data_IF_756182581449
#
_entry.id   IF_756182581449
#
_cell.length_a   1.000
_cell.length_b   1.000
_cell.length_c   1.000
_cell.angle_alpha   90.00
_cell.angle_beta   90.00
_cell.angle_gamma   90.00
#
_symmetry.space_group_name_H-M   'P 1'
#
loop_
_entity.id
_entity.type
_entity.pdbx_description
1 polymer ?
#
# COMPACT_ATOMS: atom_id res chain seq x y z
N UNK A 1 25.78 17.64 16.05
CA UNK A 1 24.36 16.99 16.18
C UNK A 1 23.83 17.95 14.91
N UNK A 2 23.67 18.05 14.07
CA UNK A 2 22.62 19.29 13.04
C UNK A 2 21.27 19.16 14.00
N UNK A 3 21.03 20.05 13.56
CA UNK A 3 19.55 20.73 14.10
C UNK A 3 18.61 20.67 12.85
N UNK A 4 17.40 20.10 13.61
CA UNK A 4 16.30 20.21 12.71
C UNK A 4 16.32 21.02 11.74
N UNK A 5 16.48 22.41 12.08
CA UNK A 5 16.07 23.52 11.02
C UNK A 5 17.22 23.83 10.19
N UNK A 6 18.41 22.71 10.33
CA UNK A 6 19.56 23.18 9.62
C UNK A 6 19.41 23.09 7.67
N UNK A 7 19.72 24.31 7.32
CA UNK A 7 19.56 24.63 5.62
C UNK A 7 20.84 24.15 5.46
N UNK A 8 22.09 22.96 5.90
CA UNK A 8 23.08 22.55 5.19
C UNK A 8 22.37 21.94 4.14
N UNK A 9 22.93 21.45 3.29
CA UNK A 9 22.32 20.35 2.33
C UNK A 9 23.37 19.36 2.22
N UNK A 10 22.83 18.54 1.83
CA UNK A 10 23.58 17.41 1.71
C UNK A 10 23.60 15.98 0.47
N UNK A 11 23.89 15.27 -0.28
CA UNK A 11 23.81 14.23 -1.58
C UNK A 11 22.98 12.98 -0.57
N UNK A 12 21.83 13.04 -0.21
CA UNK A 12 21.67 11.35 0.45
C UNK A 12 22.24 10.49 -0.42
N UNK A 13 22.94 9.08 0.83
CA UNK A 13 22.55 7.79 -0.29
C UNK A 13 21.38 7.25 0.18
N UNK A 14 21.02 6.24 -0.70
CA UNK A 14 19.90 5.94 -0.55
C UNK A 14 20.10 4.29 0.02
N UNK A 15 19.67 4.24 1.58
CA UNK A 15 20.38 2.83 2.50
C UNK A 15 19.99 1.65 1.53
N UNK A 16 19.39 1.64 0.56
CA UNK A 16 18.56 0.39 0.11
C UNK A 16 20.12 -0.30 -1.04
N UNK A 17 20.04 0.81 -2.05
CA UNK A 17 20.09 0.28 -3.31
C UNK A 17 21.94 1.19 -3.05
N UNK A 18 22.34 1.98 -2.30
CA UNK A 18 23.78 2.99 -2.28
C UNK A 18 24.09 3.70 -3.25
N UNK A 19 22.85 4.03 -4.03
CA UNK A 19 23.22 5.59 -5.11
C UNK A 19 23.38 6.45 -4.43
N UNK A 20 23.76 7.55 -4.60
CA UNK A 20 24.16 8.87 -4.26
C UNK A 20 22.71 9.89 -4.83
N UNK A 21 22.01 10.56 -4.32
CA UNK A 21 21.33 11.18 -5.50
C UNK A 21 21.97 12.42 -6.13
N UNK A 22 21.40 12.59 -7.35
CA UNK A 22 22.23 14.13 -7.91
C UNK A 22 21.63 15.31 -7.35
N UNK A 23 20.66 15.50 -6.88
CA UNK A 23 20.60 16.88 -6.11
C UNK A 23 20.74 17.00 -4.70
N UNK A 24 21.11 18.24 -4.35
CA UNK A 24 21.73 18.40 -3.16
C UNK A 24 19.74 18.36 -2.02
N UNK A 25 19.97 18.14 -1.22
CA UNK A 25 18.51 18.08 -0.28
C UNK A 25 19.15 18.95 0.99
N UNK A 26 18.15 19.96 1.76
CA UNK A 26 18.46 20.37 3.04
C UNK A 26 17.84 19.19 4.07
N UNK A 27 18.72 19.21 4.84
CA UNK A 27 18.54 18.10 6.14
C UNK A 27 17.11 18.52 7.26
N UNK A 28 16.58 19.51 6.69
CA UNK A 28 15.45 20.02 7.92
C UNK A 28 14.35 19.59 6.47
N UNK A 29 14.75 19.35 5.12
CA UNK A 29 13.70 18.28 4.21
C UNK A 29 13.51 16.77 4.39
N UNK A 30 14.84 16.15 5.05
CA UNK A 30 14.92 15.28 5.32
C UNK A 30 13.82 14.60 6.59
N UNK A 31 14.17 15.50 6.98
CA UNK A 31 13.50 15.76 9.02
C UNK A 31 12.19 15.55 8.73
N UNK A 32 11.69 16.48 7.52
CA UNK A 32 10.14 16.61 7.33
C UNK A 32 9.08 15.79 6.85
N UNK A 33 10.26 15.10 5.76
CA UNK A 33 9.30 13.84 4.99
C UNK A 33 9.62 12.90 5.63
N UNK A 34 10.11 12.68 7.18
CA UNK A 34 10.39 11.29 7.65
C UNK A 34 11.22 10.51 7.16
N UNK A 35 11.59 10.51 5.67
CA UNK A 35 12.16 9.73 4.84
C UNK A 35 13.31 10.02 4.22
N UNK A 36 14.45 9.40 4.20
CA UNK A 36 15.65 9.73 3.01
C UNK A 36 15.04 8.92 1.87
N UNK A 37 14.91 10.06 0.39
CA UNK A 37 14.66 9.48 -0.69
C UNK A 37 15.20 8.16 -1.12
N UNK A 38 14.48 7.34 -2.12
CA UNK A 38 15.12 6.12 -2.20
C UNK A 38 15.32 6.28 -3.72
N UNK A 39 16.40 5.49 -4.09
CA UNK A 39 16.56 5.80 -5.56
C UNK A 39 15.30 5.23 -6.62
N UNK A 40 15.38 5.73 -7.67
CA UNK A 40 13.43 6.10 -8.37
C UNK A 40 13.06 7.08 -7.40
N UNK A 41 13.53 7.76 -6.48
CA UNK A 41 12.57 8.96 -6.06
C UNK A 41 11.88 9.92 -7.29
N UNK A 42 10.67 10.29 -7.03
CA UNK A 42 10.07 10.73 -8.66
C UNK A 42 9.51 10.17 -9.63
N UNK A 43 10.10 8.64 -9.73
CA UNK A 43 9.50 7.72 -10.44
C UNK A 43 8.17 6.73 -9.49
N UNK A 44 7.33 6.67 -10.66
CA UNK A 44 6.13 5.65 -10.15
C UNK A 44 6.22 4.31 -9.86
N UNK A 45 5.31 3.59 -9.74
CA UNK A 45 5.81 2.27 -9.23
C UNK A 45 6.00 1.45 -10.57
N UNK A 46 5.70 1.44 -11.77
CA UNK A 46 5.67 0.77 -12.97
C UNK A 46 7.51 1.09 -13.17
N UNK A 47 7.77 2.68 -13.40
CA UNK A 47 9.16 2.64 -13.68
C UNK A 47 10.03 2.06 -12.29
N UNK A 48 9.86 2.37 -11.39
CA UNK A 48 10.70 1.74 -10.72
C UNK A 48 10.98 0.10 -10.20
N UNK A 49 9.77 -0.66 -10.78
CA UNK A 49 9.94 -2.00 -11.58
C UNK A 49 11.06 -2.38 -12.31
N UNK A 50 10.99 -1.74 -13.16
CA UNK A 50 11.85 -1.63 -14.40
C UNK A 50 13.04 -1.54 -14.01
N UNK A 51 13.26 -0.62 -13.58
CA UNK A 51 14.41 -0.08 -12.69
C UNK A 51 14.91 -1.23 -11.84
N UNK A 52 14.94 -1.49 -11.15
CA UNK A 52 15.03 -2.84 -10.40
C UNK A 52 15.18 -4.07 -11.13
N UNK A 53 14.68 -4.52 -12.27
CA UNK A 53 14.44 -5.61 -12.79
C UNK A 53 15.86 -5.26 -14.07
N UNK A 54 15.59 -4.17 -14.42
CA UNK A 54 17.23 -4.02 -15.54
C UNK A 54 18.56 -4.15 -14.81
N UNK A 55 18.91 -3.79 -13.32
CA UNK A 55 19.49 -3.76 -12.07
C UNK A 55 19.88 -5.10 -12.05
N UNK A 56 18.56 -6.00 -11.51
CA UNK A 56 18.47 -6.92 -11.27
C UNK A 56 20.00 -8.24 -12.50
N UNK A 57 19.49 -7.88 -13.56
CA UNK A 57 19.46 -8.47 -14.92
C UNK A 57 21.60 -8.10 -15.27
N UNK A 58 22.14 -6.95 -14.37
CA UNK A 58 22.87 -6.16 -14.92
C UNK A 58 22.95 -5.48 -15.91
N UNK A 59 21.53 -5.06 -16.67
CA UNK A 59 22.12 -4.15 -17.57
C UNK A 59 22.20 -2.99 -17.45
N UNK A 60 22.84 -2.05 -18.13
CA UNK A 60 23.49 -0.78 -18.27
C UNK A 60 22.27 -0.36 -18.97
N UNK A 61 22.04 0.63 -18.49
CA UNK A 61 20.75 1.59 -19.00
C UNK A 61 20.72 2.87 -18.17
N UNK A 62 20.24 3.98 -19.17
CA UNK A 62 20.07 4.99 -18.78
C UNK A 62 18.61 5.82 -18.14
N UNK A 63 17.85 6.20 -17.62
CA UNK A 63 16.97 6.61 -17.15
C UNK A 63 16.35 7.75 -17.30
N UNK A 64 15.23 8.35 -17.53
CA UNK A 64 14.40 9.49 -17.38
C UNK A 64 15.61 10.56 -18.49
N UNK A 65 15.38 10.02 -19.77
CA UNK A 65 16.09 10.73 -21.03
C UNK A 65 15.58 12.07 -21.19
N UNK A 66 16.01 12.82 -21.35
CA UNK A 66 15.62 14.56 -21.79
C UNK A 66 16.57 14.82 -22.67
N UNK A 67 16.59 16.05 -23.24
CA UNK A 67 17.44 16.81 -24.09
C UNK A 67 18.64 16.83 -23.54
N UNK A 68 19.01 16.89 -22.31
CA UNK A 68 19.99 16.84 -21.47
C UNK A 68 21.05 15.27 -21.99
N UNK A 69 20.46 14.66 -22.36
CA UNK A 69 21.23 13.12 -22.40
C UNK A 69 21.15 13.61 -23.98
N UNK A 70 20.21 13.55 -24.97
CA UNK A 70 20.15 13.47 -26.30
C UNK A 70 19.31 15.20 -26.56
N UNK A 71 19.80 15.92 -27.76
CA UNK A 71 19.29 17.01 -28.59
C UNK A 71 17.91 17.12 -28.77
N UNK A 72 18.03 15.99 -29.28
CA UNK A 72 16.20 15.19 -30.05
C UNK A 72 15.75 15.04 -29.04
N UNK A 73 15.61 14.73 -28.06
CA UNK A 73 14.38 14.39 -27.05
C UNK A 73 13.80 15.08 -26.79
N UNK A 74 14.29 16.87 -27.28
CA UNK A 74 13.49 18.11 -27.33
C UNK A 74 12.75 18.61 -25.76
N UNK A 75 11.31 18.49 -25.53
CA UNK A 75 10.77 19.00 -24.61
C UNK A 75 10.19 17.27 -23.86
N UNK A 76 10.48 15.97 -25.06
CA UNK A 76 10.15 14.67 -24.60
C UNK A 76 11.16 14.33 -23.40
N UNK A 77 10.61 13.44 -22.69
CA UNK A 77 11.06 12.37 -21.26
C UNK A 77 10.40 10.99 -22.14
N UNK A 78 11.83 10.26 -21.80
CA UNK A 78 11.71 8.93 -22.40
C UNK A 78 12.11 8.47 -20.97
N UNK A 79 11.45 6.83 -20.71
CA UNK A 79 11.85 6.66 -18.82
C UNK A 79 13.01 5.92 -18.98
N UNK A 80 13.10 4.86 -20.39
CA UNK A 80 14.75 3.95 -20.29
C UNK A 80 15.19 3.89 -21.40
N UNK A 81 16.28 4.05 -21.23
CA UNK A 81 17.55 4.16 -22.85
C UNK A 81 18.41 2.52 -22.31
N UNK A 82 18.52 1.81 -23.77
CA UNK A 82 19.84 0.65 -23.30
C UNK A 82 20.71 1.03 -24.30
N UNK A 83 21.78 1.59 -24.46
CA UNK A 83 22.50 1.94 -25.19
C UNK A 83 23.21 1.02 -25.91
N UNK A 84 23.38 -0.19 -25.59
CA UNK A 84 24.20 -1.55 -26.47
C UNK A 84 23.37 -1.93 -27.59
N UNK A 85 21.36 -1.66 -27.05
CA UNK A 85 20.86 -1.96 -28.07
C UNK A 85 20.01 -1.25 -28.91
N UNK A 86 20.33 0.33 -28.54
CA UNK A 86 20.00 1.16 -29.14
C UNK A 86 18.49 0.98 -29.11
N UNK A 87 17.87 1.09 -27.55
CA UNK A 87 16.62 0.60 -27.49
C UNK A 87 15.94 1.87 -25.63
N UNK A 88 14.15 1.87 -26.71
CA UNK A 88 13.54 3.08 -25.51
C UNK A 88 12.79 1.69 -25.04
N UNK A 89 12.65 1.99 -23.26
CA UNK A 89 11.60 1.20 -23.06
C UNK A 89 10.53 2.62 -22.33
N UNK A 90 9.37 2.34 -22.71
CA UNK A 90 7.93 3.23 -22.06
C UNK A 90 7.23 2.25 -21.34
N UNK A 91 6.89 2.72 -20.07
CA UNK A 91 6.00 2.39 -19.14
C UNK A 91 4.50 3.59 -19.05
N UNK A 92 3.45 2.58 -19.25
CA UNK A 92 2.26 3.39 -20.36
C UNK A 92 1.40 3.15 -18.67
N UNK A 93 1.00 4.08 -18.05
CA UNK A 93 -0.20 3.87 -17.01
C UNK A 93 -1.20 4.21 -17.27
N UNK A 94 -2.52 4.12 -16.79
CA UNK A 94 -3.89 4.37 -16.92
C UNK A 94 -4.12 5.55 -17.97
N UNK A 95 -3.17 6.75 -17.70
CA UNK A 95 -3.84 8.04 -18.35
C UNK A 95 -3.37 7.95 -20.18
N UNK A 96 -2.93 6.74 -20.30
CA UNK A 96 -2.21 6.28 -21.71
C UNK A 96 -3.80 5.46 -22.56
N UNK A 97 -4.70 5.43 -21.81
CA UNK A 97 -5.40 4.09 -21.76
C UNK A 97 -7.05 4.29 -21.75
N UNK A 98 -7.17 5.46 -21.16
CA UNK A 98 -8.62 6.01 -20.70
C UNK A 98 -8.22 7.44 -19.66
N UNK A 99 -9.68 7.98 -19.04
CA UNK A 99 -9.15 9.12 -18.45
C UNK A 99 -8.70 8.95 -17.02
N UNK A 100 -8.05 9.48 -16.99
CA UNK A 100 -6.78 10.13 -15.98
C UNK A 100 -7.52 10.45 -14.39
N UNK A 101 -6.88 9.94 -13.37
CA UNK A 101 -7.70 10.78 -11.76
C UNK A 101 -8.05 11.90 -11.82
N UNK A 102 -9.12 11.98 -12.79
CA UNK A 102 -10.09 13.18 -11.95
C UNK A 102 -9.78 14.47 -11.60
N UNK A 103 -8.79 14.89 -12.02
CA UNK A 103 -8.11 16.34 -11.61
C UNK A 103 -7.91 17.09 -12.90
N UNK A 104 -9.18 18.26 -13.17
CA UNK A 104 -8.93 18.91 -13.97
C UNK A 104 -7.64 20.09 -14.29
N UNK A 105 -6.73 19.28 -14.62
CA UNK A 105 -5.27 19.78 -14.74
C UNK A 105 -4.36 18.89 -15.61
N UNK A 106 -4.46 18.01 -16.17
CA UNK A 106 -3.82 17.04 -17.21
C UNK A 106 -4.46 16.95 -18.31
N UNK A 107 -3.51 16.57 -19.53
CA UNK A 107 -3.68 16.16 -20.82
C UNK A 107 -5.31 15.12 -20.88
N UNK A 108 -5.95 15.23 -21.58
CA UNK A 108 -6.91 14.82 -22.50
C UNK A 108 -6.27 13.06 -22.57
N UNK A 109 -7.04 12.11 -22.65
CA UNK A 109 -6.95 11.05 -23.84
C UNK A 109 -5.85 11.36 -25.33
N UNK A 110 -7.10 11.93 -25.94
CA UNK A 110 -6.36 12.30 -26.82
C UNK A 110 -5.29 13.37 -27.11
N UNK A 111 -5.05 13.88 -26.18
CA UNK A 111 -4.13 14.79 -26.27
C UNK A 111 -2.81 13.78 -25.79
N UNK A 112 -2.89 12.73 -24.65
CA UNK A 112 -1.76 12.02 -24.35
C UNK A 112 -1.66 10.54 -25.35
N UNK A 113 -2.22 10.56 -26.53
CA UNK A 113 -2.09 9.51 -27.18
C UNK A 113 -1.35 10.33 -28.68
N UNK A 114 -1.57 11.59 -28.86
CA UNK A 114 -1.16 12.23 -29.48
C UNK A 114 0.51 12.10 -29.31
N UNK A 115 0.73 12.90 -28.25
CA UNK A 115 1.94 13.08 -27.21
C UNK A 115 3.00 11.67 -27.41
N UNK A 116 1.95 10.38 -27.63
CA UNK A 116 2.59 9.24 -27.20
C UNK A 116 3.14 9.02 -29.27
N UNK A 117 2.64 9.30 -30.13
CA UNK A 117 2.71 9.21 -31.15
C UNK A 117 3.96 9.88 -31.98
N UNK A 118 3.72 11.47 -31.44
CA UNK A 118 4.65 11.94 -31.65
C UNK A 118 6.78 11.74 -30.63
N UNK A 119 6.17 11.39 -29.52
CA UNK A 119 7.27 10.65 -28.92
C UNK A 119 8.11 9.46 -29.58
N UNK A 120 7.18 8.31 -30.04
CA UNK A 120 7.66 7.54 -31.16
C UNK A 120 8.00 8.20 -32.53
N UNK A 121 7.54 8.79 -32.79
CA UNK A 121 8.21 9.32 -34.07
C UNK A 121 9.48 9.91 -34.13
N UNK A 122 9.45 10.34 -33.14
CA UNK A 122 10.46 11.52 -33.01
C UNK A 122 11.65 10.57 -32.56
N UNK A 123 11.49 9.84 -31.79
CA UNK A 123 12.60 8.41 -31.45
C UNK A 123 13.05 7.85 -32.61
N UNK A 124 11.86 7.53 -33.45
CA UNK A 124 12.49 6.26 -35.07
C UNK A 124 13.10 7.36 -35.53
N UNK A 125 12.48 8.43 -35.95
CA UNK A 125 13.53 9.71 -36.88
C UNK A 125 15.17 9.79 -36.30
N UNK A 126 15.50 9.67 -35.17
CA UNK A 126 16.51 9.44 -34.16
C UNK A 126 17.49 8.11 -34.31
N UNK A 127 17.07 7.03 -35.26
CA UNK A 127 17.61 5.91 -35.12
C UNK A 127 17.17 4.86 -34.52
N UNK A 128 16.37 4.94 -33.36
CA UNK A 128 15.40 3.83 -32.44
C UNK A 128 15.13 3.15 -33.69
N UNK A 129 15.41 1.76 -33.53
CA UNK A 129 14.57 0.98 -34.50
C UNK A 129 12.80 0.63 -34.26
N UNK A 130 11.96 0.22 -34.99
CA UNK A 130 10.67 0.22 -34.60
C UNK A 130 10.38 -0.55 -33.57
N UNK A 131 11.06 -2.28 -33.27
CA UNK A 131 10.96 -3.35 -32.37
C UNK A 131 11.95 -2.95 -31.26
N UNK A 132 12.68 -1.84 -31.41
CA UNK A 132 13.50 -1.28 -30.11
C UNK A 132 12.90 -0.20 -29.36
N UNK A 133 11.72 0.39 -30.06
CA UNK A 133 10.81 1.32 -29.05
C UNK A 133 9.39 0.20 -28.39
N UNK A 134 9.84 -0.21 -27.20
CA UNK A 134 8.85 -0.90 -26.43
C UNK A 134 8.35 -0.04 -25.65
N UNK A 135 6.93 -0.43 -25.77
CA UNK A 135 5.70 0.18 -24.81
C UNK A 135 5.03 -1.27 -23.70
N UNK A 136 5.60 -1.01 -22.19
CA UNK A 136 5.23 -2.03 -21.41
C UNK A 136 3.63 -1.18 -20.29
N UNK A 137 2.74 -1.84 -20.75
CA UNK A 137 1.67 -1.65 -20.45
C UNK A 137 1.39 -1.84 -18.75
N UNK A 138 1.76 -0.71 -18.25
CA UNK A 138 1.48 -0.68 -16.85
C UNK A 138 0.26 0.13 -16.07
N UNK A 139 -1.08 0.27 -16.78
CA UNK A 139 -2.35 0.43 -16.13
C UNK A 139 -2.64 0.31 -14.96
N UNK A 140 -2.42 -0.76 -14.69
CA UNK A 140 -3.07 -1.73 -12.93
C UNK A 140 -1.05 -1.56 -12.48
N UNK A 141 -0.92 -0.82 -11.39
CA UNK A 141 0.61 -0.84 -10.93
C UNK A 141 0.29 -1.95 -9.69
N UNK A 142 0.52 -3.18 -10.49
CA UNK A 142 0.97 -4.10 -9.57
C UNK A 142 1.45 -5.25 -10.60
N UNK A 143 2.74 -5.61 -9.72
CA UNK A 143 3.59 -7.49 -10.58
C UNK A 143 2.91 -7.97 -11.43
N UNK A 144 2.06 -8.76 -10.70
CA UNK A 144 1.13 -9.43 -12.04
C UNK A 144 0.54 -9.24 -13.10
N UNK A 145 0.00 -7.77 -13.66
CA UNK A 145 0.01 -7.20 -14.55
C UNK A 145 0.48 -6.80 -14.99
N UNK A 146 2.01 -6.08 -14.22
CA UNK A 146 2.95 -5.51 -15.30
C UNK A 146 3.96 -6.53 -16.34
N UNK A 147 4.25 -7.78 -15.24
CA UNK A 147 4.19 -8.85 -15.69
C UNK A 147 3.39 -9.50 -16.77
N UNK A 148 3.00 -10.00 -16.63
CA UNK A 148 2.10 -10.99 -17.63
C UNK A 148 0.90 -10.64 -18.61
N UNK A 149 0.04 -9.22 -18.73
CA UNK A 149 -0.58 -8.89 -19.24
C UNK A 149 0.17 -8.78 -20.86
N UNK A 150 -0.69 -9.00 -21.70
CA UNK A 150 -0.78 -9.09 -23.48
C UNK A 150 0.63 -8.25 -23.61
N UNK A 151 0.54 -7.03 -23.28
CA UNK A 151 1.49 -5.95 -23.86
C UNK A 151 2.70 -5.66 -22.23
N UNK A 152 2.85 -6.67 -21.37
CA UNK A 152 3.60 -7.38 -19.94
C UNK A 152 5.15 -7.42 -20.05
N UNK A 153 5.56 -7.20 -19.32
CA UNK A 153 7.22 -7.09 -19.39
C UNK A 153 7.40 -8.97 -20.08
N UNK A 154 6.70 -10.26 -19.62
CA UNK A 154 6.75 -11.49 -20.74
C UNK A 154 6.55 -11.34 -21.91
N UNK A 155 5.64 -10.84 -22.40
CA UNK A 155 4.99 -10.92 -23.35
C UNK A 155 5.07 -9.70 -24.61
N UNK A 156 6.30 -8.69 -23.77
CA UNK A 156 7.00 -7.70 -24.84
C UNK A 156 8.42 -7.88 -25.53
N UNK A 157 9.20 -7.40 -26.52
CA UNK A 157 10.40 -8.16 -26.58
C UNK A 157 11.65 -7.45 -25.51
N UNK A 158 11.51 -7.17 -24.52
CA UNK A 158 12.21 -7.39 -23.50
C UNK A 158 12.33 -9.02 -22.86
N UNK A 159 11.58 -9.82 -23.33
CA UNK A 159 11.55 -11.23 -23.11
C UNK A 159 12.65 -12.18 -24.16
N UNK A 160 13.00 -11.79 -25.54
CA UNK A 160 13.42 -11.76 -26.26
C UNK A 160 14.64 -11.31 -26.08
N UNK A 161 15.12 -10.52 -25.58
CA UNK A 161 16.71 -9.24 -25.57
C UNK A 161 17.24 -9.47 -24.07
N UNK A 162 16.36 -10.59 -23.31
CA UNK A 162 16.89 -10.42 -21.63
C UNK A 162 16.53 -12.27 -21.29
N UNK A 163 17.27 -12.99 -20.29
CA UNK A 163 16.69 -14.18 -19.91
C UNK A 163 15.88 -13.47 -18.51
N UNK A 164 14.61 -13.41 -18.78
CA UNK A 164 13.56 -12.82 -17.72
C UNK A 164 13.82 -14.00 -16.54
N UNK A 165 13.88 -15.01 -16.94
CA UNK A 165 13.95 -16.37 -15.55
C UNK A 165 15.20 -15.89 -14.70
N UNK A 166 16.22 -14.98 -14.98
CA UNK A 166 17.25 -14.91 -13.99
C UNK A 166 16.45 -13.40 -13.00
N UNK A 167 15.40 -12.83 -13.15
CA UNK A 167 14.53 -11.84 -12.49
C UNK A 167 14.49 -12.52 -11.26
N UNK A 168 14.52 -11.74 -10.25
CA UNK A 168 14.12 -12.26 -8.56
C UNK A 168 13.15 -11.09 -8.77
N UNK A 169 11.64 -11.27 -9.21
CA UNK A 169 10.80 -10.66 -9.24
C UNK A 169 10.29 -10.14 -7.93
N UNK A 170 10.58 -10.76 -7.29
CA UNK A 170 9.85 -11.30 -4.96
C UNK A 170 11.09 -9.74 -4.86
N UNK A 171 12.50 -9.93 -4.78
CA UNK A 171 13.22 -8.65 -4.65
C UNK A 171 12.58 -7.39 -5.43
N UNK A 172 12.91 -7.56 -7.05
CA UNK A 172 12.35 -6.33 -7.36
C UNK A 172 11.41 -5.29 -6.77
N UNK A 173 9.89 -6.25 -6.79
CA UNK A 173 8.69 -6.05 -6.09
C UNK A 173 8.48 -5.39 -4.95
N UNK A 174 10.15 -5.72 -3.69
CA UNK A 174 9.63 -5.88 -2.66
C UNK A 174 10.67 -4.09 -2.59
N UNK A 175 11.59 -3.82 -3.18
CA UNK A 175 12.65 -2.61 -3.88
C UNK A 175 11.74 -1.56 -4.41
N UNK A 176 10.47 -2.02 -5.47
CA UNK A 176 9.75 -1.14 -5.77
C UNK A 176 8.92 -0.35 -4.82
N UNK A 177 8.73 -1.24 -3.56
CA UNK A 177 7.57 -0.56 -2.86
C UNK A 177 7.87 1.20 -1.81
N UNK A 178 7.14 1.46 -1.75
CA UNK A 178 7.66 3.04 -0.94
C UNK A 178 8.15 2.65 0.51
N UNK A 179 9.19 3.57 1.04
CA UNK A 179 9.57 3.72 2.38
C UNK A 179 8.09 3.33 3.28
N UNK A 180 7.13 4.14 3.46
CA UNK A 180 6.12 4.33 3.84
C UNK A 180 5.31 2.84 3.91
N UNK A 181 5.20 2.35 2.73
CA UNK A 181 4.67 0.95 2.77
C UNK A 181 5.69 -0.21 4.16
N UNK A 182 6.45 -0.10 3.50
CA UNK A 182 8.01 -0.97 4.31
C UNK A 182 8.02 -0.50 5.91
N UNK A 183 7.94 0.59 6.04
CA UNK A 183 7.19 1.22 7.59
C UNK A 183 6.09 0.99 8.11
N UNK A 184 5.05 0.63 7.62
CA UNK A 184 3.27 0.34 7.92
C UNK A 184 3.80 -1.29 8.27
N UNK A 185 4.32 -2.21 7.08
CA UNK A 185 4.14 -3.72 6.89
C UNK A 185 5.37 -3.72 8.29
N UNK A 186 6.61 -3.18 8.24
CA UNK A 186 7.44 -3.20 9.73
C UNK A 186 6.72 -3.45 11.04
N UNK A 187 6.30 -2.48 11.33
CA UNK A 187 5.38 -1.67 12.66
C UNK A 187 4.23 -3.01 12.69
N UNK A 188 3.30 -4.00 11.57
CA UNK A 188 2.09 -5.07 11.53
C UNK A 188 2.77 -5.90 12.22
N UNK A 189 4.56 -6.23 11.33
CA UNK A 189 5.66 -7.38 11.64
C UNK A 189 5.75 -7.84 13.28
N UNK A 190 6.24 -6.48 13.89
CA UNK A 190 7.09 -6.31 14.81
C UNK A 190 5.73 -6.42 15.63
N UNK A 191 4.67 -6.06 15.44
CA UNK A 191 3.51 -6.05 16.32
C UNK A 191 1.90 -6.72 15.69
N UNK A 192 1.58 -7.73 15.52
CA UNK A 192 0.29 -8.55 14.65
C UNK A 192 -0.71 -7.77 15.26
N UNK A 193 -0.70 -7.90 16.34
CA UNK A 193 -1.54 -6.90 16.67
C UNK A 193 -2.41 -5.91 16.96
N UNK A 194 -1.58 -5.02 16.11
CA UNK A 194 -1.99 -3.70 16.09
C UNK A 194 -2.81 -3.71 14.80
N UNK A 195 -3.81 -2.65 15.05
CA UNK A 195 -4.90 -2.31 13.95
C UNK A 195 -4.72 -1.53 13.65
N UNK A 196 -5.29 -1.24 12.01
CA UNK A 196 -5.02 0.06 10.91
C UNK A 196 -5.04 1.21 11.79
N UNK A 197 -5.71 1.66 12.84
CA UNK A 197 -6.02 2.69 13.26
C UNK A 197 -4.90 2.82 14.65
N UNK A 198 -4.33 2.01 14.97
CA UNK A 198 -3.21 2.29 15.76
C UNK A 198 -2.26 2.81 15.26
N UNK A 199 -2.02 1.65 14.41
CA UNK A 199 -0.85 2.21 13.44
C UNK A 199 -1.24 3.32 12.49
N UNK A 200 -1.78 3.78 11.84
CA UNK A 200 -2.42 5.23 11.49
C UNK A 200 -2.34 6.45 12.74
N UNK A 201 -2.11 6.08 14.06
CA UNK A 201 -1.44 7.01 15.10
C UNK A 201 0.37 7.33 14.86
N UNK A 202 0.49 6.29 14.87
CA UNK A 202 2.04 6.11 14.87
C UNK A 202 2.60 6.69 13.88
N UNK A 203 2.50 6.47 12.55
CA UNK A 203 2.93 7.07 11.48
C UNK A 203 2.69 8.12 10.98
N UNK A 204 1.15 8.75 11.95
CA UNK A 204 0.36 10.22 11.88
C UNK A 204 -0.06 10.31 10.46
N UNK A 205 -0.81 9.52 9.91
CA UNK A 205 -1.66 9.07 8.15
C UNK A 205 -2.82 8.98 8.67
N UNK A 206 -3.82 9.14 7.37
CA UNK A 206 -5.10 8.63 7.43
C UNK A 206 -4.69 6.78 7.85
N UNK A 207 -6.42 6.25 8.25
CA UNK A 207 -6.34 5.16 8.83
C UNK A 207 -6.56 3.96 7.15
N UNK A 208 -7.80 5.13 5.92
CA UNK A 208 -7.40 4.42 4.57
C UNK A 208 -5.84 4.74 3.91
N UNK A 209 -5.40 5.26 4.19
CA UNK A 209 -3.74 5.71 3.59
C UNK A 209 -3.56 3.78 3.89
N UNK A 210 -3.29 3.72 5.31
CA UNK A 210 -2.75 3.02 5.72
C UNK A 210 -3.25 1.86 5.48
N UNK A 211 -4.27 1.18 5.19
CA UNK A 211 -5.28 0.32 4.97
C UNK A 211 -4.38 -0.38 3.68
N UNK A 212 -4.83 0.98 2.76
CA UNK A 212 -4.35 0.79 1.32
C UNK A 212 -2.43 0.15 1.27
N UNK A 213 -1.66 0.53 2.02
CA UNK A 213 -0.37 0.33 2.12
C UNK A 213 0.02 -0.96 2.92
N UNK A 214 -0.75 -1.86 3.78
CA UNK A 214 -0.73 -3.01 4.26
C UNK A 214 -1.14 -3.91 3.42
N UNK A 215 -2.35 -3.58 2.59
CA UNK A 215 -3.28 -4.30 1.39
C UNK A 215 -1.83 -4.79 0.50
N UNK A 216 -1.41 -3.65 0.02
CA UNK A 216 -0.44 -3.55 -1.31
C UNK A 216 1.22 -4.06 -0.62
N UNK A 217 1.61 -3.92 0.86
CA UNK A 217 2.76 -4.61 1.46
C UNK A 217 2.12 -5.84 1.62
N UNK A 218 1.19 -6.69 1.86
CA UNK A 218 0.57 -8.03 1.95
C UNK A 218 1.16 -8.47 0.39
N UNK A 219 0.25 -8.23 -0.69
CA UNK A 219 0.42 -8.51 -1.94
C UNK A 219 2.04 -8.63 -2.25
N UNK A 220 2.76 -7.91 -1.92
CA UNK A 220 4.58 -7.53 -2.44
C UNK A 220 5.15 -8.83 -1.41
N UNK A 221 4.54 -9.84 -0.35
CA UNK A 221 5.40 -10.55 0.52
C UNK A 221 6.15 -9.31 1.85
N UNK A 222 5.90 -8.32 1.93
CA UNK A 222 6.46 -7.74 2.97
C UNK A 222 5.62 -7.73 4.19
N UNK A 223 3.90 -7.82 4.65
CA UNK A 223 3.56 -8.54 6.01
C UNK A 223 2.27 -9.26 5.58
N UNK A 224 2.14 -9.95 6.70
CA UNK A 224 0.48 -10.51 6.30
C UNK A 224 -0.12 -9.56 7.02
N UNK A 225 -1.27 -9.48 6.15
CA UNK A 225 -2.60 -8.53 6.23
C UNK A 225 -3.76 -8.98 5.74
N UNK A 226 -5.11 -9.58 6.78
CA UNK A 226 -6.09 -9.69 6.57
C UNK A 226 -7.09 -8.43 7.69
N UNK A 227 -7.69 -7.67 6.39
CA UNK A 227 -8.80 -6.40 6.87
C UNK A 227 -9.72 -7.35 7.72
N UNK A 228 -10.28 -8.28 7.64
CA UNK A 228 -11.48 -9.33 8.21
C UNK A 228 -11.26 -9.46 9.22
N UNK A 229 -10.32 -10.42 9.41
CA UNK A 229 -9.46 -10.46 11.04
C UNK A 229 -9.38 -9.80 11.52
N UNK A 230 -8.73 -8.66 11.21
CA UNK A 230 -8.84 -7.41 12.12
C UNK A 230 -9.85 -6.64 12.84
N UNK A 231 -10.70 -6.54 11.11
CA UNK A 231 -12.40 -6.30 12.21
C UNK A 231 -12.74 -6.92 13.07
N UNK A 232 -13.10 -8.63 12.96
CA UNK A 232 -13.45 -9.59 13.53
C UNK A 232 -12.66 -9.16 14.78
N UNK A 233 -11.61 -9.05 15.00
CA UNK A 233 -10.89 -9.40 16.53
C UNK A 233 -10.90 -7.92 16.87
N UNK A 234 -11.11 -6.90 16.09
CA UNK A 234 -11.29 -5.66 17.16
C UNK A 234 -12.72 -5.60 17.46
N UNK A 235 -13.52 -5.76 16.96
CA UNK A 235 -14.77 -6.25 17.50
C UNK A 235 -15.15 -6.89 18.31
N UNK A 236 -14.27 -7.99 18.88
CA UNK A 236 -13.99 -9.14 19.84
C UNK A 236 -13.75 -8.45 20.98
N UNK A 237 -13.06 -7.75 21.15
CA UNK A 237 -11.94 -6.54 21.78
C UNK A 237 -13.44 -5.75 22.50
N UNK A 238 -13.80 -4.97 21.51
CA UNK A 238 -14.61 -3.93 22.20
C UNK A 238 -15.96 -4.28 22.41
N UNK A 239 -16.10 -5.68 22.49
CA UNK A 239 -17.61 -6.10 22.91
C UNK A 239 -17.33 -6.72 23.98
N UNK A 240 -16.16 -7.09 24.57
CA UNK A 240 -15.23 -7.47 25.79
C UNK A 240 -15.71 -6.39 26.50
N UNK A 241 -14.65 -5.16 26.14
CA UNK A 241 -14.69 -3.58 26.86
C UNK A 241 -16.29 -3.64 27.31
N UNK A 242 -17.34 -3.48 26.33
CA UNK A 242 -18.35 -2.99 26.49
C UNK A 242 -19.30 -3.87 27.46
N UNK A 243 -19.03 -5.19 27.65
CA UNK A 243 -19.76 -6.17 28.21
C UNK A 243 -19.85 -5.56 29.70
N UNK A 244 -21.13 -5.35 30.48
CA UNK A 244 -21.04 -5.05 31.95
C UNK A 244 -21.30 -6.03 32.82
N UNK A 245 -20.64 -6.72 33.48
CA UNK A 245 -20.79 -8.00 34.46
C UNK A 245 -22.34 -7.65 35.14
N UNK A 246 -22.76 -8.35 35.39
CA UNK A 246 -24.22 -8.51 35.70
C UNK A 246 -24.63 -9.40 36.93
N UNK A 247 -25.60 -8.98 37.86
CA UNK A 247 -25.90 -10.25 39.02
C UNK A 247 -27.45 -10.62 38.62
N UNK A 248 -28.15 -11.75 39.15
CA UNK A 248 -29.12 -12.15 39.09
C UNK A 248 -29.88 -12.26 40.47
N UNK A 249 -30.92 -12.17 40.63
CA UNK A 249 -31.82 -12.34 41.75
C UNK A 249 -32.84 -13.07 41.41
N UNK A 250 -33.66 -13.96 42.40
CA UNK A 250 -34.41 -14.67 42.36
C UNK A 250 -35.22 -14.25 43.75
N UNK A 251 -36.28 -13.88 43.74
CA UNK A 251 -37.09 -13.42 45.27
C UNK A 251 -36.10 -12.67 46.14
N UNK A 252 -35.40 -11.64 45.85
CA UNK A 252 -34.66 -10.99 46.20
C UNK A 252 -32.84 -11.68 46.82
N UNK A 253 -33.05 -13.04 46.44
CA UNK A 253 -31.90 -13.59 46.95
C UNK A 253 -30.60 -14.26 45.10
N UNK A 254 -29.31 -13.44 45.40
CA UNK A 254 -28.34 -13.84 44.78
C UNK A 254 -28.37 -15.09 44.21
N UNK A 255 -28.17 -14.97 42.86
CA UNK A 255 -28.20 -16.50 42.28
C UNK A 255 -26.55 -16.73 41.79
N UNK A 256 -25.76 -15.67 41.53
CA UNK A 256 -24.84 -15.24 41.09
C UNK A 256 -24.36 -14.17 40.01
N UNK A 257 -23.18 -13.91 39.52
CA UNK A 257 -22.79 -13.00 39.08
C UNK A 257 -22.33 -14.08 37.47
N UNK A 258 -22.23 -12.89 36.28
CA UNK A 258 -21.78 -13.26 34.97
C UNK A 258 -21.04 -12.43 34.22
N UNK A 259 -20.60 -12.65 33.56
CA UNK A 259 -19.43 -11.34 32.39
C UNK A 259 -20.29 -10.87 32.04
N UNK A 260 -21.69 -11.06 31.68
CA UNK A 260 -22.08 -10.10 30.49
C UNK A 260 -23.85 -10.47 30.43
N UNK A 261 -24.93 -9.82 29.75
CA UNK A 261 -25.86 -10.55 29.46
C UNK A 261 -26.29 -11.44 28.55
N UNK A 262 -25.02 -11.58 27.71
CA UNK A 262 -25.11 -12.52 26.62
C UNK A 262 -24.55 -13.61 27.23
N UNK A 263 -23.46 -13.66 28.23
CA UNK A 263 -22.99 -15.12 29.02
C UNK A 263 -23.78 -15.55 29.80
N UNK A 264 -24.83 -14.67 30.49
CA UNK A 264 -25.76 -15.04 31.27
C UNK A 264 -27.30 -15.80 30.28
N UNK A 265 -27.45 -15.53 29.17
CA UNK A 265 -28.55 -15.81 28.21
C UNK A 265 -27.90 -17.00 27.52
N UNK A 266 -26.32 -17.35 27.20
CA UNK A 266 -26.45 -18.95 26.81
C UNK A 266 -26.23 -19.53 28.02
N UNK A 267 -26.29 -18.80 29.34
CA UNK A 267 -26.17 -20.66 30.34
C UNK A 267 -27.63 -20.72 31.20
N UNK A 268 -28.60 -19.75 30.53
CA UNK A 268 -29.68 -19.76 31.18
C UNK A 268 -30.37 -21.04 31.02
N UNK A 269 -30.37 -21.65 30.46
CA UNK A 269 -31.66 -22.69 30.13
C UNK A 269 -30.86 -24.44 30.97
N UNK A 270 -29.46 -24.49 31.05
CA UNK A 270 -28.74 -24.80 31.85
C UNK A 270 -28.64 -24.82 33.07
N UNK A 271 -28.44 -23.56 33.68
CA UNK A 271 -28.65 -22.93 35.38
C UNK A 271 -29.76 -23.21 35.66
N UNK A 272 -30.84 -22.60 35.01
CA UNK A 272 -32.13 -22.53 35.38
C UNK A 272 -33.23 -23.03 35.02
N UNK A 273 -32.79 -23.74 33.95
CA UNK A 273 -34.07 -24.15 33.03
C UNK A 273 -34.92 -23.74 32.52
N UNK A 274 -35.13 -22.02 32.28
CA UNK A 274 -35.40 -21.30 31.36
C UNK A 274 -34.48 -20.54 30.34
N UNK A 275 -34.49 -20.51 29.35
CA UNK A 275 -33.98 -19.44 28.19
C UNK A 275 -34.62 -18.15 28.84
N UNK A 276 -33.31 -17.27 29.27
CA UNK A 276 -33.41 -15.60 29.21
C UNK A 276 -32.73 -15.25 27.88
N UNK A 277 -33.66 -14.13 28.06
CA UNK A 277 -33.03 -12.90 26.92
C UNK A 277 -31.91 -11.83 26.90
N UNK A 278 -31.10 -11.83 25.96
CA UNK A 278 -30.15 -10.63 26.85
C UNK A 278 -30.78 -9.44 26.65
N UNK A 279 -31.77 -9.26 25.89
CA UNK A 279 -31.96 -7.95 25.83
C UNK A 279 -33.54 -7.27 27.04
N UNK A 280 -34.02 -8.64 27.58
CA UNK A 280 -34.76 -8.53 28.47
C UNK A 280 -34.21 -8.12 29.66
N UNK A 281 -33.07 -9.01 29.49
CA UNK A 281 -32.08 -8.85 30.97
C UNK A 281 -31.39 -7.44 30.51
N UNK A 282 -30.96 -6.86 30.11
CA UNK A 282 -30.59 -5.07 29.67
C UNK A 282 -31.70 -4.19 30.19
N UNK A 283 -33.22 -4.56 29.97
CA UNK A 283 -34.46 -3.83 30.27
C UNK A 283 -34.34 -3.98 31.81
N UNK A 284 -34.49 -4.83 32.13
CA UNK A 284 -34.45 -4.85 33.85
C UNK A 284 -33.37 -4.33 34.61
N UNK A 285 -31.95 -4.45 33.72
CA UNK A 285 -30.84 -3.69 34.38
C UNK A 285 -30.86 -2.15 34.46
N UNK A 286 -32.10 -1.65 33.29
CA UNK A 286 -32.00 -0.43 33.10
C UNK A 286 -33.12 0.43 33.60
N UNK A 287 -34.03 -0.48 34.52
CA UNK A 287 -34.94 0.05 35.22
C UNK A 287 -36.71 0.11 33.86
N UNK A 288 -36.17 -0.34 32.67
CA UNK A 288 -37.23 -0.65 31.82
C UNK A 288 -38.40 -1.07 32.05
N UNK A 289 -38.16 -2.74 32.81
CA UNK A 289 -39.01 -3.97 33.11
C UNK A 289 -38.62 -4.00 34.28
N UNK A 290 -39.36 -4.51 35.32
CA UNK A 290 -39.20 -4.77 36.55
C UNK A 290 -38.75 -6.11 36.93
N UNK A 291 -39.32 -7.47 35.94
CA UNK A 291 -38.72 -8.84 35.84
C UNK A 291 -38.75 -8.93 34.44
N UNK A 292 -38.28 -10.13 34.22
CA UNK A 292 -37.97 -11.17 33.19
C UNK A 292 -38.13 -12.58 33.86
N UNK A 293 -39.08 -13.06 33.44
CA UNK A 293 -39.44 -14.51 34.04
C UNK A 293 -39.05 -14.83 35.54
N UNK A 294 -39.48 -13.75 36.18
CA UNK A 294 -39.78 -14.43 37.92
C UNK A 294 -38.33 -13.75 38.27
N UNK A 295 -37.46 -13.33 37.52
CA UNK A 295 -35.63 -12.61 37.85
C UNK A 295 -35.39 -11.50 37.52
N UNK A 296 -34.79 -10.85 38.57
CA UNK A 296 -34.19 -9.54 38.74
C UNK A 296 -32.76 -9.20 38.22
N UNK A 297 -32.11 -7.89 37.51
CA UNK A 297 -31.38 -8.64 37.55
C UNK A 297 -30.40 -7.08 37.73
N UNK A 298 -29.18 -7.03 38.04
CA UNK A 298 -28.19 -5.35 38.14
C UNK A 298 -27.20 -5.45 37.60
N UNK A 299 -26.77 -4.52 37.12
CA UNK A 299 -25.05 -4.12 36.41
C UNK A 299 -24.27 -4.19 37.95
N UNK A 300 -23.29 -4.71 37.73
CA UNK A 300 -21.83 -5.09 38.97
C UNK A 300 -21.10 -3.69 38.45
#
# INVERSE_FOLDING_TARGET
MYNKSSNCKIFPVCPICGRIKNTEIAISQIYERKSIACCGDGMKYPEKLLWFMLRNLNIKFQSQLTKATFEWCDNYRYDFYIPVLNCIIETHGMQHYGHGFGTNKGRTLEEEQENDIIKKELALSNGIQEENYIVIDCRYSTLDWIKNNENGILNSRLNELFDLNKVNWTICQKFTCDSLIRTVCDLKKQNPKLTTTEISKIVEFSPSNVRRWLFKGNDCGLCEYDSYKEHYESNKRNNKIKSKPIEIFKDGISLGGFCSTLDLEKQSEKLFGIKLSHSSISRVCLGKQKTHKGFTFKFI
#
